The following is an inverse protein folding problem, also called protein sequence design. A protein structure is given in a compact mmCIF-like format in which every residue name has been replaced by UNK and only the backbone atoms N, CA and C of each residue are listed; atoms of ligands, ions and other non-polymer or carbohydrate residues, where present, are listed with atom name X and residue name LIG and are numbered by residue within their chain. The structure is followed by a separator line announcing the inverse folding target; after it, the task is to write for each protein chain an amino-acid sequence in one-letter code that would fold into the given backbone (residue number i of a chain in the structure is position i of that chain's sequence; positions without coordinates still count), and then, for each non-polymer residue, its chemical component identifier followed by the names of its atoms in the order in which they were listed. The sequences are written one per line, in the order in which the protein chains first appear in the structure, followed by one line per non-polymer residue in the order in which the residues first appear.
data_IF_756722672860
#
_entry.id   IF_756722672860
#
_cell.length_a   1.000
_cell.length_b   1.000
_cell.length_c   1.000
_cell.angle_alpha   90.00
_cell.angle_beta   90.00
_cell.angle_gamma   90.00
#
_symmetry.space_group_name_H-M   'P 1'
#
loop_
_entity.id
_entity.type
_entity.pdbx_description
1 polymer ?
#
# COMPACT_ATOMS: atom_id res chain seq x y z
N UNK A 1 -0.15 8.13 3.58
CA UNK A 1 -0.90 8.16 2.07
C UNK A 1 -1.72 9.55 2.24
N UNK A 2 -1.49 9.88 1.05
CA UNK A 2 -2.15 11.08 0.57
C UNK A 2 -3.34 10.88 -0.50
N UNK A 3 -4.30 11.76 -0.23
CA UNK A 3 -5.40 11.21 -1.47
C UNK A 3 -4.53 11.38 -2.96
N UNK A 4 -4.66 10.20 -3.88
CA UNK A 4 -3.93 10.33 -5.20
C UNK A 4 -2.98 9.75 -4.84
N UNK A 5 -2.23 8.98 -4.05
CA UNK A 5 -1.12 8.18 -3.75
C UNK A 5 -1.94 6.69 -3.93
N UNK A 6 -1.22 5.54 -5.19
CA UNK A 6 -1.78 5.14 -5.19
C UNK A 6 -0.51 4.07 -4.02
N UNK A 7 -0.91 2.60 -3.83
CA UNK A 7 0.00 1.60 -3.37
C UNK A 7 1.42 1.38 -3.95
N UNK A 8 1.30 1.89 -5.26
CA UNK A 8 2.54 1.58 -5.92
C UNK A 8 3.39 2.73 -5.56
N UNK A 9 3.05 4.27 -5.16
CA UNK A 9 4.36 4.93 -4.62
C UNK A 9 5.12 4.48 -3.29
N UNK A 10 3.70 3.98 -2.64
CA UNK A 10 4.39 3.30 -1.21
C UNK A 10 5.23 2.11 -1.50
N UNK A 11 4.67 1.65 -1.97
CA UNK A 11 5.93 0.54 -2.32
C UNK A 11 7.14 0.74 -2.97
N UNK A 12 7.02 1.73 -3.95
CA UNK A 12 8.39 2.75 -4.54
C UNK A 12 9.02 3.56 -3.39
N UNK A 13 8.43 3.84 -2.52
CA UNK A 13 9.12 4.55 -1.60
C UNK A 13 9.85 3.66 -0.66
N UNK A 14 9.10 2.54 0.06
CA UNK A 14 9.66 1.63 0.70
C UNK A 14 10.49 0.89 0.73
N UNK A 15 10.23 -0.39 -0.92
CA UNK A 15 10.83 -1.16 -1.16
C UNK A 15 12.05 -0.50 -2.25
N UNK A 16 11.75 0.90 -3.00
CA UNK A 16 12.41 1.23 -4.02
C UNK A 16 11.73 0.32 -5.60
N UNK A 17 10.81 -0.30 -4.94
CA UNK A 17 9.81 -1.07 -6.08
C UNK A 17 8.34 -1.02 -6.10
N UNK A 18 7.62 -0.08 -7.11
CA UNK A 18 6.46 0.18 -6.84
C UNK A 18 5.66 -0.92 -6.87
N UNK A 19 6.55 -1.89 -8.16
CA UNK A 19 6.23 -3.40 -8.56
C UNK A 19 5.55 -4.19 -7.15
N UNK A 20 6.00 -4.08 -6.14
CA UNK A 20 5.62 -5.07 -4.84
C UNK A 20 4.76 -4.40 -3.96
N UNK A 21 4.09 -3.14 -4.38
CA UNK A 21 2.54 -3.23 -3.95
C UNK A 21 1.97 -3.95 -3.97
N UNK A 22 1.67 -5.16 -4.64
CA UNK A 22 0.87 -6.39 -4.26
C UNK A 22 1.08 -6.95 -2.95
N UNK A 23 2.68 -7.25 -2.20
CA UNK A 23 3.04 -7.98 -1.51
C UNK A 23 2.73 -7.01 -0.12
N UNK A 24 2.77 -5.49 -0.28
CA UNK A 24 1.85 -4.64 0.61
C UNK A 24 0.48 -5.18 0.82
N UNK A 25 -0.23 -4.97 -0.08
CA UNK A 25 -1.42 -5.17 -0.13
C UNK A 25 -2.17 -6.89 0.48
N UNK A 26 -1.06 -7.82 0.01
CA UNK A 26 -0.69 -8.74 0.57
C UNK A 26 -0.50 -9.40 2.50
N UNK A 27 0.00 -8.51 2.59
CA UNK A 27 0.62 -7.99 4.25
C UNK A 27 -0.92 -7.45 4.66
N UNK A 28 -1.29 -6.60 4.42
CA UNK A 28 -2.64 -5.92 4.97
C UNK A 28 -3.57 -6.49 4.62
N UNK A 29 -4.04 -7.66 3.38
CA UNK A 29 -5.21 -8.21 3.20
C UNK A 29 -6.52 -8.06 4.62
N UNK A 30 -5.48 -8.27 5.48
CA UNK A 30 -6.63 -8.30 7.43
C UNK A 30 -7.05 -6.70 7.10
N UNK A 31 -6.47 -5.74 6.86
CA UNK A 31 -6.46 -4.54 7.46
C UNK A 31 -7.51 -3.46 5.96
N UNK A 32 -7.22 -3.38 4.76
CA UNK A 32 -7.40 -3.26 3.32
C UNK A 32 -8.30 -4.52 2.59
N UNK A 33 -9.30 -4.62 2.62
CA UNK A 33 -10.15 -5.41 1.95
C UNK A 33 -10.45 -5.31 0.50
N UNK A 34 -10.01 -4.54 -0.02
CA UNK A 34 -10.16 -4.04 -0.86
C UNK A 34 -8.95 -2.89 -0.96
N UNK A 35 -8.15 -3.29 -2.27
CA UNK A 35 -6.75 -2.82 -3.08
C UNK A 35 -7.16 -1.38 -3.88
N UNK A 36 -8.23 -1.30 -4.00
CA UNK A 36 -8.71 0.08 -4.78
C UNK A 36 -9.03 1.31 -3.67
N UNK A 37 -9.35 0.95 -2.37
CA UNK A 37 -9.92 1.57 -1.45
C UNK A 37 -9.03 1.81 0.04
N UNK A 38 -7.82 2.59 -0.86
CA UNK A 38 -6.96 2.85 0.46
C UNK A 38 -6.97 4.27 0.70
N UNK A 39 -6.93 4.49 1.85
CA UNK A 39 -7.03 5.81 2.24
C UNK A 39 -5.76 6.54 2.73
N UNK A 40 -5.65 8.22 2.44
CA UNK A 40 -5.16 8.52 3.16
C UNK A 40 -4.91 8.61 4.58
N UNK A 41 -3.48 8.48 5.04
CA UNK A 41 -3.83 8.09 6.56
C UNK A 41 -3.34 6.56 7.28
N UNK A 42 -3.85 5.86 6.27
CA UNK A 42 -3.45 4.37 6.50
C UNK A 42 -2.60 4.18 6.79
N UNK A 43 -2.12 3.24 8.45
CA UNK A 43 -1.04 2.72 8.19
C UNK A 43 -1.19 1.24 7.87
N UNK A 44 -0.29 1.10 6.60
CA UNK A 44 0.41 -0.33 5.98
C UNK A 44 0.99 -0.70 6.82
N UNK A 45 1.24 -2.47 6.88
CA UNK A 45 2.39 -3.06 7.15
C UNK A 45 3.26 -3.22 6.39
N UNK A 46 4.55 -3.08 6.46
CA UNK A 46 5.27 -3.07 5.34
C UNK A 46 6.07 -4.31 5.90
N UNK A 47 6.02 -5.80 5.52
CA UNK A 47 7.32 -7.03 5.63
C UNK A 47 8.64 -6.05 5.31
#
# INVERSE_FOLDING_TARGET
VKSGDSLWAIAKKYYGNGAKWPKIHAANKDKVKNPNLIYPGQKLVIP
#
